data_IF_202796360313
#
_entry.id   IF_202796360313
#
_cell.length_a   1.000
_cell.length_b   1.000
_cell.length_c   1.000
_cell.angle_alpha   90.00
_cell.angle_beta   90.00
_cell.angle_gamma   90.00
#
_symmetry.space_group_name_H-M   'P 1'
#
loop_
_entity.id
_entity.type
_entity.pdbx_description
1 polymer ?
#
# COMPACT_ATOMS: atom_id res chain seq x y z
N UNK A 1 23.93 0.14 17.25
CA UNK A 1 25.19 1.27 17.78
C UNK A 1 24.84 2.21 16.05
N UNK A 2 25.12 2.53 14.98
CA UNK A 2 24.45 3.58 14.08
C UNK A 2 23.20 3.21 13.48
N UNK A 3 22.57 2.11 13.95
CA UNK A 3 21.11 2.08 13.36
C UNK A 3 20.48 2.78 14.39
N UNK A 4 20.80 2.27 15.57
CA UNK A 4 20.18 2.99 16.62
C UNK A 4 20.02 4.33 17.26
N UNK A 5 21.00 4.76 16.63
CA UNK A 5 21.27 6.45 16.88
C UNK A 5 20.60 6.98 15.35
N UNK A 6 20.44 6.43 14.68
CA UNK A 6 19.96 7.00 13.58
C UNK A 6 18.28 7.17 14.08
N UNK A 7 17.93 5.97 14.41
CA UNK A 7 16.52 6.06 15.07
C UNK A 7 16.32 6.91 15.98
N UNK A 8 17.18 6.91 17.06
CA UNK A 8 16.73 7.91 17.54
C UNK A 8 16.98 9.71 17.52
N UNK A 9 17.83 9.69 16.56
CA UNK A 9 18.04 11.03 15.80
C UNK A 9 16.52 11.69 15.27
N UNK A 10 15.72 11.03 14.33
CA UNK A 10 14.98 11.02 13.62
C UNK A 10 13.56 12.18 13.86
N UNK A 11 13.52 11.74 15.07
CA UNK A 11 12.14 12.70 15.27
C UNK A 11 12.30 13.82 16.33
N UNK A 12 13.93 14.51 16.67
CA UNK A 12 14.56 15.42 16.44
C UNK A 12 14.64 16.24 15.41
N UNK A 13 15.22 15.40 14.25
CA UNK A 13 15.45 16.06 13.32
C UNK A 13 13.93 16.64 11.87
N UNK A 14 13.04 16.31 12.50
CA UNK A 14 11.87 16.84 11.98
C UNK A 14 10.80 17.33 12.86
N UNK A 15 11.44 17.40 14.15
CA UNK A 15 10.55 18.13 15.33
C UNK A 15 9.65 19.55 14.92
N UNK A 16 10.21 20.21 14.02
CA UNK A 16 10.01 21.66 13.69
C UNK A 16 9.57 22.03 12.15
N UNK A 17 9.06 20.12 11.54
CA UNK A 17 8.75 20.36 10.16
C UNK A 17 7.17 20.61 10.17
N UNK A 18 7.23 21.65 9.14
CA UNK A 18 5.72 22.14 8.80
C UNK A 18 5.08 21.85 7.35
N UNK A 19 5.61 21.11 6.64
CA UNK A 19 5.63 20.34 5.76
C UNK A 19 4.13 19.41 6.03
N UNK A 20 3.20 19.89 5.03
CA UNK A 20 1.70 19.24 5.03
C UNK A 20 1.63 18.20 3.66
N UNK A 21 2.92 18.41 2.93
CA UNK A 21 2.76 17.25 1.78
C UNK A 21 3.59 16.22 2.13
N UNK A 22 2.92 14.93 1.35
CA UNK A 22 3.21 14.03 0.87
C UNK A 22 3.60 13.34 -0.44
N UNK A 23 5.05 13.36 -0.57
CA UNK A 23 5.46 12.91 -2.07
C UNK A 23 5.68 11.16 -1.73
N UNK A 24 4.06 10.71 -1.42
CA UNK A 24 4.14 9.21 -1.35
C UNK A 24 4.74 8.18 -2.52
N UNK A 25 4.14 8.48 -4.23
CA UNK A 25 4.58 7.54 -4.92
C UNK A 25 6.15 8.10 -5.21
N UNK A 26 6.93 9.32 -5.51
CA UNK A 26 8.48 9.14 -5.12
C UNK A 26 8.96 8.55 -4.37
N UNK A 27 8.94 8.45 -3.05
CA UNK A 27 9.55 8.06 -1.53
C UNK A 27 8.96 6.45 -1.91
N UNK A 28 7.99 5.89 -2.38
CA UNK A 28 8.04 4.78 -2.87
C UNK A 28 9.08 4.30 -4.11
N UNK A 29 8.84 4.88 -4.99
CA UNK A 29 9.73 4.37 -6.40
C UNK A 29 11.46 4.94 -5.76
N UNK A 30 11.96 5.13 -5.25
CA UNK A 30 13.37 5.41 -4.46
C UNK A 30 13.73 4.16 -3.49
N UNK A 31 12.24 3.77 -2.93
CA UNK A 31 12.68 2.73 -2.18
C UNK A 31 12.94 1.66 -3.11
N UNK A 32 11.63 1.44 -3.98
CA UNK A 32 11.96 0.35 -4.96
C UNK A 32 13.48 0.29 -5.78
N UNK A 33 14.47 2.05 -6.03
CA UNK A 33 15.01 1.59 -6.80
C UNK A 33 16.40 1.00 -5.95
N UNK A 34 16.48 1.11 -4.65
CA UNK A 34 17.50 0.54 -3.97
C UNK A 34 17.43 -0.85 -3.93
N UNK A 35 15.77 -1.13 -4.07
CA UNK A 35 15.96 -2.47 -3.71
C UNK A 35 15.80 -3.78 -4.68
N UNK A 36 15.83 -3.26 -6.00
CA UNK A 36 15.83 -3.42 -7.62
C UNK A 36 16.32 -4.39 -7.28
N UNK A 37 17.56 -4.61 -7.40
CA UNK A 37 18.76 -5.76 -7.46
C UNK A 37 18.16 -7.38 -7.03
N UNK A 38 17.66 -7.09 -5.26
CA UNK A 38 17.49 -7.81 -4.39
C UNK A 38 16.02 -8.16 -4.18
N UNK A 39 14.91 -7.34 -4.95
CA UNK A 39 13.91 -7.81 -4.28
C UNK A 39 13.80 -7.60 -3.03
N UNK A 40 12.62 -8.36 -2.16
CA UNK A 40 12.14 -7.66 -0.58
C UNK A 40 10.72 -7.08 -0.21
N UNK A 41 10.55 -6.84 0.82
CA UNK A 41 9.46 -5.85 1.37
C UNK A 41 9.79 -4.44 1.79
N UNK A 42 8.97 -3.46 1.12
CA UNK A 42 8.93 -1.92 1.70
C UNK A 42 7.74 -1.80 2.79
N UNK A 43 8.44 -1.16 4.10
CA UNK A 43 6.86 -0.77 4.82
C UNK A 43 6.89 0.99 4.83
N UNK A 44 5.91 1.03 3.73
CA UNK A 44 5.53 2.40 3.98
C UNK A 44 4.59 2.95 5.06
N UNK A 45 5.08 3.79 5.44
CA UNK A 45 4.26 4.56 7.18
C UNK A 45 3.45 6.09 6.19
N UNK A 46 2.54 6.60 6.14
CA UNK A 46 1.71 7.35 5.25
C UNK A 46 0.66 7.91 6.30
N UNK A 47 0.46 9.34 6.80
CA UNK A 47 -0.60 9.99 7.92
C UNK A 47 -1.40 11.04 6.99
N UNK A 48 -1.20 11.33 6.00
CA UNK A 48 -1.45 12.42 4.84
C UNK A 48 -2.03 12.37 3.28
N UNK A 49 -3.09 12.99 3.06
CA UNK A 49 -2.77 12.55 1.28
C UNK A 49 -1.88 13.33 1.02
N UNK A 50 -1.67 11.86 -0.30
CA UNK A 50 -0.42 11.77 -1.21
C UNK A 50 -0.66 13.35 -2.33
N UNK A 51 -0.43 14.43 -1.65
CA UNK A 51 -0.60 15.50 -2.67
C UNK A 51 0.58 16.27 -3.75
N UNK A 52 1.69 15.41 -3.57
CA UNK A 52 3.13 16.18 -4.75
C UNK A 52 3.34 14.86 -5.33
N UNK A 53 4.49 14.93 -6.09
CA UNK A 53 4.87 14.23 -6.90
C UNK A 53 4.30 12.99 -7.64
N UNK A 54 4.93 12.10 -8.23
CA UNK A 54 4.95 10.93 -9.26
C UNK A 54 3.37 9.99 -8.11
N UNK A 55 1.87 9.91 -8.79
CA UNK A 55 1.10 9.83 -8.39
C UNK A 55 0.53 10.17 -7.48
N UNK A 56 0.51 11.49 -7.41
CA UNK A 56 0.06 12.54 -6.79
C UNK A 56 -1.82 12.53 -6.65
N UNK A 57 -2.55 13.09 -5.86
CA UNK A 57 -3.83 12.55 -5.57
C UNK A 57 -4.18 13.84 -4.82
N UNK A 58 -5.42 14.06 -5.36
CA UNK A 58 -6.53 15.33 -4.71
C UNK A 58 -7.34 14.49 -4.02
N UNK A 59 -8.08 15.41 -2.68
CA UNK A 59 -9.46 14.91 -2.13
C UNK A 59 -10.65 15.24 -3.59
N UNK A 60 -11.36 14.26 -3.82
CA UNK A 60 -12.01 13.90 -4.36
C UNK A 60 -13.49 14.62 -3.83
N UNK A 61 -13.49 15.21 -4.95
CA UNK A 61 -14.65 16.27 -4.74
C UNK A 61 -16.20 15.27 -4.42
N UNK A 62 -16.49 15.64 -2.91
CA UNK A 62 -17.43 15.23 -2.29
C UNK A 62 -19.15 15.80 -3.01
N UNK A 63 -19.49 15.37 -4.32
CA UNK A 63 -20.57 15.53 -4.74
C UNK A 63 -21.93 15.06 -4.71
N UNK A 64 -21.67 13.79 -3.20
CA UNK A 64 -22.25 13.08 -2.75
C UNK A 64 -22.62 13.28 -1.40
N UNK A 65 -22.33 14.13 -0.70
CA UNK A 65 -23.09 14.32 0.45
C UNK A 65 -25.01 15.02 0.32
N UNK A 66 -25.18 15.43 -0.55
CA UNK A 66 -26.50 16.22 -0.98
C UNK A 66 -27.09 14.85 -2.00
N UNK A 67 -26.61 13.88 -2.03
CA UNK A 67 -26.95 12.54 -3.29
C UNK A 67 -26.56 11.35 -3.21
N UNK A 68 -26.92 10.88 -2.03
CA UNK A 68 -26.58 9.15 -1.55
C UNK A 68 -28.39 9.12 -1.85
N UNK A 69 -29.05 9.48 -3.13
CA UNK A 69 -30.44 9.01 -3.46
C UNK A 69 -30.13 8.58 -4.46
N UNK A 70 -29.14 8.41 -5.35
CA UNK A 70 -28.70 8.59 -6.93
C UNK A 70 -27.54 7.43 -7.15
N UNK A 71 -28.03 6.15 -7.17
CA UNK A 71 -27.85 4.51 -7.67
C UNK A 71 -25.80 4.22 -7.38
N UNK A 72 -26.37 2.73 -7.43
CA UNK A 72 -25.31 2.00 -7.15
C UNK A 72 -24.35 2.25 -7.89
N UNK A 73 -24.39 2.92 -8.93
CA UNK A 73 -23.10 3.21 -10.12
C UNK A 73 -22.09 4.40 -10.03
N UNK A 74 -22.52 5.25 -8.88
CA UNK A 74 -21.65 6.32 -8.33
C UNK A 74 -20.59 6.23 -7.27
N UNK A 75 -21.24 5.30 -6.54
CA UNK A 75 -20.38 4.78 -5.30
C UNK A 75 -19.07 3.96 -5.67
N UNK A 76 -19.98 2.56 -6.72
CA UNK A 76 -18.67 2.10 -7.72
C UNK A 76 -17.23 3.25 -7.94
N UNK A 77 -17.41 4.64 -8.23
CA UNK A 77 -16.72 5.20 -9.27
C UNK A 77 -15.63 6.08 -7.75
N UNK A 78 -15.88 5.95 -6.45
CA UNK A 78 -15.81 6.47 -5.49
C UNK A 78 -14.34 5.15 -5.09
N UNK A 79 -14.88 3.49 -5.05
CA UNK A 79 -13.99 2.99 -4.84
C UNK A 79 -13.05 2.54 -5.30
N UNK A 80 -12.65 3.30 -7.25
CA UNK A 80 -11.38 2.44 -8.27
C UNK A 80 -10.46 4.19 -7.75
N UNK A 81 -9.25 3.51 -7.83
CA UNK A 81 -7.88 5.06 -8.04
C UNK A 81 -8.38 5.71 -9.48
N UNK A 82 -7.67 6.93 -8.92
CA UNK A 82 -8.27 8.54 -9.65
C UNK A 82 -7.22 7.59 -10.90
N UNK A 83 -6.57 7.05 -10.89
CA UNK A 83 -5.61 6.98 -12.19
C UNK A 83 -5.09 5.70 -12.13
N UNK A 84 -4.10 4.96 -13.38
CA UNK A 84 -3.15 3.70 -13.14
C UNK A 84 -2.12 3.92 -12.95
N UNK A 85 -1.51 5.44 -12.46
CA UNK A 85 0.15 5.53 -12.22
C UNK A 85 0.78 4.60 -10.76
N UNK A 86 -0.21 4.77 -10.08
CA UNK A 86 0.36 3.66 -8.76
C UNK A 86 0.31 2.14 -9.24
N UNK A 87 -0.94 2.04 -10.19
CA UNK A 87 -0.95 0.70 -10.49
C UNK A 87 0.41 0.03 -11.34
N UNK A 88 0.74 0.98 -12.24
CA UNK A 88 1.67 0.58 -13.14
C UNK A 88 3.54 0.77 -12.45
N UNK A 89 3.19 1.67 -11.12
CA UNK A 89 4.55 1.33 -10.52
C UNK A 89 4.33 -0.04 -9.70
N UNK A 90 3.16 -0.37 -9.58
CA UNK A 90 3.08 -1.82 -8.12
C UNK A 90 3.08 -2.71 -9.33
N UNK A 91 3.33 -3.16 -10.47
CA UNK A 91 3.35 -3.83 -11.09
C UNK A 91 4.70 -4.06 -11.29
N UNK A 92 5.66 -3.07 -11.67
CA UNK A 92 6.81 -2.78 -11.62
C UNK A 92 7.54 -3.17 -10.55
N UNK A 93 6.89 -3.02 -9.35
CA UNK A 93 7.87 -3.51 -7.97
C UNK A 93 7.44 -4.62 -7.98
N UNK A 94 6.50 -5.40 -8.33
CA UNK A 94 6.01 -7.12 -8.54
C UNK A 94 6.78 -7.73 -9.03
N UNK A 95 7.43 -7.20 -10.58
CA UNK A 95 8.08 -7.40 -11.55
C UNK A 95 9.68 -8.18 -11.20
N UNK A 96 9.74 -7.32 -10.20
CA UNK A 96 11.43 -6.89 -9.61
C UNK A 96 11.36 -7.79 -8.20
N UNK A 97 10.19 -8.93 -7.51
CA UNK A 97 9.80 -9.18 -6.54
C UNK A 97 10.34 -8.21 -5.18
N UNK A 98 9.55 -6.63 -5.39
CA UNK A 98 9.38 -5.97 -4.47
C UNK A 98 7.96 -6.11 -3.75
N UNK A 99 7.65 -6.28 -2.42
CA UNK A 99 6.00 -6.52 -2.21
C UNK A 99 6.27 -4.87 -1.27
N UNK A 100 5.12 -4.23 -1.36
CA UNK A 100 4.52 -3.12 -0.56
C UNK A 100 3.58 -3.38 0.84
N UNK A 101 4.05 -2.95 1.51
CA UNK A 101 2.86 -3.18 3.19
C UNK A 101 2.38 -1.36 3.31
N UNK A 102 1.61 -1.10 3.44
CA UNK A 102 1.36 -0.11 3.95
C UNK A 102 0.47 0.47 5.31
N UNK A 103 1.18 1.15 5.95
CA UNK A 103 0.73 1.84 7.44
C UNK A 103 -0.22 3.11 7.35
N UNK A 104 -1.25 3.29 7.50
CA UNK A 104 -2.07 4.73 7.01
C UNK A 104 -2.53 4.99 8.35
N UNK A 105 -1.99 5.72 8.87
CA UNK A 105 -2.00 6.29 10.02
C UNK A 105 -2.82 7.58 10.21
N UNK A 106 -3.83 8.48 10.38
CA UNK A 106 -4.64 9.14 9.34
C UNK A 106 -5.47 10.04 10.40
N UNK A 107 -5.33 11.20 10.63
CA UNK A 107 -6.65 11.85 10.35
C UNK A 107 -7.68 12.68 10.22
N UNK A 108 -7.57 12.74 8.60
CA UNK A 108 -8.21 12.80 7.78
C UNK A 108 -8.07 12.48 6.41
N UNK A 109 -9.03 12.67 5.08
CA UNK A 109 -9.00 12.00 3.88
C UNK A 109 -7.71 11.37 3.48
N UNK A 110 -7.23 10.26 2.78
CA UNK A 110 -6.12 10.09 2.38
C UNK A 110 -6.26 9.42 0.89
N UNK A 111 -7.07 9.08 0.92
CA UNK A 111 -7.95 8.22 -0.78
C UNK A 111 -7.20 6.83 -0.51
N UNK A 112 -8.12 6.31 -0.09
CA UNK A 112 -7.00 4.77 0.32
C UNK A 112 -7.81 3.57 -0.57
N UNK A 113 -8.94 4.20 -1.35
CA UNK A 113 -9.06 3.44 -2.69
C UNK A 113 -7.98 3.51 -3.82
N UNK A 114 -7.17 4.64 -4.01
CA UNK A 114 -6.09 4.89 -4.58
C UNK A 114 -4.64 3.93 -4.09
N UNK A 115 -4.21 4.30 -3.16
CA UNK A 115 -3.24 3.66 -2.15
C UNK A 115 -3.25 2.14 -2.05
N UNK A 116 -4.63 1.65 -1.93
CA UNK A 116 -4.68 0.61 -1.74
C UNK A 116 -3.99 -0.67 -2.63
N UNK A 117 -4.33 -0.10 -4.32
CA UNK A 117 -3.98 -0.17 -5.33
C UNK A 117 -2.56 -0.95 -5.40
N UNK A 118 -1.50 -0.68 -4.55
CA UNK A 118 -0.04 -0.98 -4.38
C UNK A 118 0.22 -2.03 -3.57
N UNK A 119 0.25 -2.32 -2.13
CA UNK A 119 -0.14 -3.44 -1.79
C UNK A 119 -0.83 -4.60 -2.47
N UNK A 120 -2.34 -4.33 -2.75
CA UNK A 120 -2.56 -5.65 -3.77
C UNK A 120 -2.53 -5.76 -4.67
N UNK A 121 -1.77 -5.49 -5.24
CA UNK A 121 -0.97 -5.63 -6.83
C UNK A 121 0.76 -6.55 -6.39
N UNK A 122 1.49 -5.99 -4.79
CA UNK A 122 2.14 -6.69 -4.72
C UNK A 122 2.43 -7.47 -3.76
N UNK A 123 1.06 -8.11 -3.07
CA UNK A 123 0.37 -9.06 -2.66
C UNK A 123 1.28 -8.47 -0.91
N UNK A 124 1.13 -7.33 -1.00
CA UNK A 124 1.72 -6.73 0.47
C UNK A 124 -0.37 -6.43 1.20
N UNK A 125 -0.34 -5.61 1.88
CA UNK A 125 -1.26 -5.11 3.23
C UNK A 125 -1.24 -3.72 3.22
N UNK A 126 -2.45 -3.20 3.14
CA UNK A 126 -3.24 -1.99 4.17
C UNK A 126 -3.30 -2.37 5.33
N UNK A 127 -2.54 -1.36 6.84
CA UNK A 127 -2.64 -1.34 8.15
C UNK A 127 -3.24 -0.07 7.79
N UNK A 128 -4.79 -0.19 8.48
CA UNK A 128 -5.54 1.31 8.53
C UNK A 128 -6.12 1.73 10.14
N UNK A 129 -5.73 2.51 10.32
CA UNK A 129 -5.89 3.61 11.80
C UNK A 129 -6.43 4.99 11.36
N UNK A 130 -7.91 4.83 11.07
CA UNK A 130 -8.60 6.39 11.16
C UNK A 130 -9.71 6.32 12.46
N UNK A 131 -9.88 7.59 13.01
CA UNK A 131 -9.36 8.73 13.85
C UNK A 131 -7.67 8.27 14.08
N UNK A 132 -7.07 8.21 13.69
CA UNK A 132 -5.12 7.68 14.28
C UNK A 132 -4.98 8.99 15.34
N UNK A 133 -4.77 8.64 16.71
CA UNK A 133 -3.95 9.03 17.70
C UNK A 133 -3.27 8.70 18.53
N UNK A 134 -2.04 9.45 18.54
CA UNK A 134 -0.86 8.71 19.03
C UNK A 134 -0.90 8.16 20.85
N UNK A 135 -1.76 9.09 20.75
CA UNK A 135 -1.93 8.65 22.74
C UNK A 135 -2.85 7.48 23.05
N UNK A 136 -3.61 7.33 22.12
CA UNK A 136 -4.43 6.05 22.13
C UNK A 136 -4.61 4.83 21.37
N UNK A 137 -3.91 4.92 20.24
CA UNK A 137 -3.59 3.80 19.59
C UNK A 137 -1.91 3.19 19.54
N UNK A 138 -1.40 3.21 20.64
CA UNK A 138 -0.23 2.76 19.96
C UNK A 138 0.62 1.34 20.31
N UNK A 139 -0.36 0.85 20.73
CA UNK A 139 -0.64 -0.87 21.30
C UNK A 139 -0.82 -1.00 19.85
N UNK A 140 -2.05 -0.57 19.35
CA UNK A 140 -2.24 -1.68 17.97
C UNK A 140 -1.45 -1.43 16.96
N UNK A 141 -1.23 0.16 16.37
CA UNK A 141 -0.07 0.13 15.35
C UNK A 141 1.00 -0.82 15.34
N UNK A 142 1.71 -1.04 17.09
CA UNK A 142 2.84 -1.43 17.55
C UNK A 142 2.84 -3.49 17.41
N UNK A 143 1.24 -3.67 17.85
CA UNK A 143 1.34 -5.16 17.34
C UNK A 143 0.85 -5.58 16.19
N UNK A 144 0.67 -4.64 15.22
CA UNK A 144 0.40 -5.22 13.88
C UNK A 144 1.73 -4.94 13.08
N UNK A 145 2.67 -4.35 13.37
CA UNK A 145 4.04 -3.97 13.02
C UNK A 145 4.43 -4.96 13.46
N UNK A 146 4.78 -5.38 14.91
CA UNK A 146 5.38 -6.47 15.35
C UNK A 146 5.23 -7.88 14.41
N UNK A 147 4.10 -7.98 14.35
CA UNK A 147 3.58 -9.38 13.88
C UNK A 147 3.47 -9.18 12.32
N UNK A 148 3.76 -7.89 11.40
CA UNK A 148 3.75 -7.80 10.13
C UNK A 148 5.78 -7.86 10.02
N UNK A 149 6.47 -7.70 11.05
CA UNK A 149 7.95 -8.05 10.94
C UNK A 149 8.64 -9.62 11.27
N UNK A 150 7.40 -10.04 12.60
CA UNK A 150 7.77 -11.83 12.77
C UNK A 150 7.07 -12.45 12.38
N UNK A 151 5.82 -12.27 11.67
CA UNK A 151 5.66 -13.81 11.18
C UNK A 151 6.57 -14.71 9.92
N UNK A 152 5.99 -15.56 9.91
CA UNK A 152 6.91 -16.26 8.67
C UNK A 152 6.25 -15.84 7.26
N UNK A 153 7.23 -15.53 6.33
CA UNK A 153 7.27 -15.07 5.07
C UNK A 153 8.00 -15.77 4.45
N UNK A 154 7.42 -15.57 2.93
CA UNK A 154 8.06 -16.52 1.89
C UNK A 154 8.55 -15.53 0.76
N UNK A 155 9.11 -15.35 0.37
CA UNK A 155 9.42 -14.34 -1.08
C UNK A 155 9.64 -15.20 -2.32
N UNK A 156 9.44 -14.02 -3.29
CA UNK A 156 9.90 -14.34 -4.38
C UNK A 156 9.03 -16.03 -5.01
N UNK A 157 7.59 -15.65 -4.55
CA UNK A 157 6.90 -17.23 -4.35
C UNK A 157 5.95 -17.10 -5.86
N UNK A 158 5.88 -18.14 -6.34
CA UNK A 158 4.67 -18.39 -7.38
C UNK A 158 3.93 -19.93 -7.36
N UNK A 159 2.44 -19.20 -7.18
CA UNK A 159 1.67 -20.17 -6.62
C UNK A 159 0.68 -20.65 -7.92
N UNK A 160 0.19 -21.73 -8.37
CA UNK A 160 -0.59 -22.46 -9.14
C UNK A 160 -1.55 -23.64 -8.95
N UNK A 161 -2.69 -23.03 -9.01
CA UNK A 161 -4.00 -24.27 -8.77
C UNK A 161 -4.18 -25.14 -9.43
N UNK A 162 -3.52 -26.49 -9.83
CA UNK A 162 -3.84 -27.30 -10.65
C UNK A 162 -5.34 -28.23 -10.09
N UNK A 163 -6.17 -28.72 -11.18
CA UNK A 163 -7.41 -29.72 -10.90
C UNK A 163 -7.49 -30.93 -11.64
N UNK A 164 -8.33 -31.68 -11.60
CA UNK A 164 -8.21 -32.83 -12.41
C UNK A 164 -9.17 -32.83 -13.62
N UNK A 165 -9.06 -34.12 -14.37
CA UNK A 165 -9.72 -34.01 -15.36
C UNK A 165 -10.73 -33.41 -15.48
N UNK A 166 -11.30 -32.71 -16.23
CA UNK A 166 -13.06 -32.08 -16.27
C UNK A 166 -13.54 -30.75 -15.41
N UNK A 167 -12.32 -30.14 -14.73
CA UNK A 167 -12.24 -29.41 -13.85
C UNK A 167 -11.03 -28.17 -14.30
N UNK A 168 -11.42 -26.97 -14.08
CA UNK A 168 -10.25 -25.87 -14.51
C UNK A 168 -11.22 -24.33 -13.36
N UNK A 169 -9.51 -24.15 -13.27
CA UNK A 169 -9.87 -22.88 -12.24
C UNK A 169 -9.77 -21.99 -12.99
N UNK A 170 -11.26 -20.89 -12.68
CA UNK A 170 -11.83 -20.00 -13.55
C UNK A 170 -11.31 -18.66 -13.06
N UNK A 171 -11.23 -18.00 -12.23
CA UNK A 171 -10.26 -17.19 -11.52
C UNK A 171 -9.68 -17.17 -10.12
N UNK A 172 -8.94 -16.13 -10.04
CA UNK A 172 -8.13 -15.96 -8.76
C UNK A 172 -9.04 -14.57 -7.71
N UNK A 173 -8.73 -14.44 -7.06
CA UNK A 173 -8.89 -12.91 -6.07
C UNK A 173 -8.37 -13.11 -4.77
N UNK A 174 -7.49 -11.65 -4.66
CA UNK A 174 -6.61 -11.95 -3.25
C UNK A 174 -5.25 -10.68 -3.84
N UNK A 175 -4.81 -10.44 -3.05
CA UNK A 175 -3.48 -9.80 -3.30
C UNK A 175 -2.14 -10.51 -3.51
N UNK A 176 -2.28 -10.01 -5.19
CA UNK A 176 -0.95 -10.20 -5.78
C UNK A 176 -0.98 -10.38 -6.94
N UNK A 177 0.16 -10.67 -8.01
CA UNK A 177 0.44 -9.79 -9.12
C UNK A 177 -0.12 -11.02 -10.25
N UNK A 178 -0.35 -10.77 -11.04
CA UNK A 178 -1.05 -11.72 -12.46
C UNK A 178 -0.16 -11.43 -13.60
N UNK A 179 0.69 -12.31 -13.97
CA UNK A 179 1.00 -12.01 -15.85
C UNK A 179 0.77 -12.61 -16.62
N UNK A 180 0.70 -14.57 -16.00
CA UNK A 180 0.09 -15.19 -16.82
C UNK A 180 -0.82 -15.93 -16.34
N UNK A 181 -2.18 -16.24 -16.77
CA UNK A 181 -3.03 -16.20 -16.21
C UNK A 181 -3.51 -17.34 -15.49
N UNK A 182 -2.44 -18.74 -15.34
CA UNK A 182 -2.46 -19.76 -14.58
C UNK A 182 -1.43 -19.54 -13.44
N UNK A 183 -0.89 -18.34 -13.19
CA UNK A 183 0.15 -18.40 -12.41
C UNK A 183 0.26 -17.26 -11.64
N UNK A 184 0.22 -17.03 -10.28
CA UNK A 184 0.02 -15.91 -9.16
C UNK A 184 1.56 -15.73 -9.07
N UNK A 185 2.21 -14.70 -8.85
CA UNK A 185 3.38 -13.92 -8.06
C UNK A 185 3.20 -13.50 -7.32
N UNK A 186 3.96 -13.76 -6.18
CA UNK A 186 3.69 -13.14 -4.73
C UNK A 186 4.90 -12.86 -4.07
N UNK A 187 5.09 -11.67 -4.54
CA UNK A 187 6.32 -10.77 -4.26
C UNK A 187 7.02 -11.16 -2.55
N UNK A 188 6.45 -11.03 -1.66
CA UNK A 188 6.46 -11.54 -0.32
C UNK A 188 5.33 -11.64 0.68
#
# INVERSE_FOLDING_TARGET
DSLEQLLESIPSMFENNRVADSAFGAAMKAGFLAMKPTGGKLLVFQSVLPSVGTGSLSARETEGRSNISSGDKEAHKLLQPVDKTLKTMALEFAEYQVCVDVFLTTQSYTDVASISVVPSTTGGRVYYYFPFSALSDPAKLFNDLRWNITRPQGLEAVMRVRCSQGLQVQDYSGNFCKRVPTDIDLPA
#
